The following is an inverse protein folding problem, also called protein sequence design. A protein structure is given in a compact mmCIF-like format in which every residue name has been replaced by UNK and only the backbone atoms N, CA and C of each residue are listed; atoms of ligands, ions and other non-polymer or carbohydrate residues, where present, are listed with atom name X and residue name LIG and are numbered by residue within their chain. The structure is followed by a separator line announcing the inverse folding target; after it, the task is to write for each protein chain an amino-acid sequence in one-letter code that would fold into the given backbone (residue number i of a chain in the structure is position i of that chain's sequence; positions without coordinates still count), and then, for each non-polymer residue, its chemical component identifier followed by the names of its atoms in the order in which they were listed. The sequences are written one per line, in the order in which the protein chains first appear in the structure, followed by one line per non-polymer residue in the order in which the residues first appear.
data_IF_877939468705
#
_entry.id   IF_877939468705
#
_cell.length_a   1.000
_cell.length_b   1.000
_cell.length_c   1.000
_cell.angle_alpha   90.00
_cell.angle_beta   90.00
_cell.angle_gamma   90.00
#
_symmetry.space_group_name_H-M   'P 1'
#
loop_
_entity.id
_entity.type
_entity.pdbx_description
1 polymer ?
#
# COMPACT_ATOMS: atom_id res chain seq x y z
N UNK A 1 -11.27 -10.80 6.17
CA UNK A 1 -10.91 -10.53 7.78
C UNK A 1 -11.52 -8.96 7.58
N UNK A 2 -10.31 -7.79 7.22
CA UNK A 2 -10.83 -6.64 7.52
C UNK A 2 -12.23 -5.71 6.70
N UNK A 3 -12.76 -6.44 5.49
CA UNK A 3 -14.31 -6.10 5.07
C UNK A 3 -15.20 -6.63 6.31
N UNK A 4 -15.29 -7.73 6.81
CA UNK A 4 -15.80 -8.39 7.46
C UNK A 4 -16.06 -7.24 9.09
N UNK A 5 -14.76 -7.40 9.58
CA UNK A 5 -14.53 -6.49 10.72
C UNK A 5 -15.21 -5.35 10.85
N UNK A 6 -14.76 -4.72 9.75
CA UNK A 6 -15.06 -3.11 9.32
C UNK A 6 -16.76 -2.98 8.86
N UNK A 7 -17.27 -3.91 8.23
CA UNK A 7 -18.10 -3.42 7.54
C UNK A 7 -18.50 -2.34 6.32
N UNK A 8 -17.34 -2.01 5.75
CA UNK A 8 -17.25 -1.03 4.98
C UNK A 8 -17.62 -1.56 3.52
N UNK A 9 -17.68 -0.33 2.48
CA UNK A 9 -17.78 -0.88 1.23
C UNK A 9 -16.58 -0.95 0.38
N UNK A 10 -16.78 -1.88 -0.90
CA UNK A 10 -15.21 -1.98 -1.23
C UNK A 10 -14.52 -0.83 -2.16
N UNK A 11 -15.55 0.35 -2.38
CA UNK A 11 -14.91 1.34 -2.81
C UNK A 11 -14.07 2.19 -1.33
N UNK A 12 -14.44 2.14 -0.41
CA UNK A 12 -13.69 2.45 0.86
C UNK A 12 -12.03 1.51 0.87
N UNK A 13 -12.06 0.62 0.81
CA UNK A 13 -10.89 -0.73 0.51
C UNK A 13 -10.07 -0.05 -0.87
N UNK A 14 -10.70 0.01 -1.86
CA UNK A 14 -10.14 0.60 -3.27
C UNK A 14 -8.74 2.06 -2.65
N UNK A 15 -9.16 2.64 -1.34
CA UNK A 15 -8.44 4.16 -1.33
C UNK A 15 -8.24 4.12 -0.08
N UNK A 16 -7.54 2.95 0.31
CA UNK A 16 -6.51 2.53 1.59
C UNK A 16 -5.40 2.82 0.97
N UNK A 17 -4.13 3.29 1.81
CA UNK A 17 -2.65 3.78 1.66
C UNK A 17 -2.00 2.69 2.84
N UNK A 18 -0.99 2.03 2.34
CA UNK A 18 -0.29 1.88 3.54
C UNK A 18 0.30 2.85 4.47
N UNK A 19 0.79 3.75 3.50
CA UNK A 19 1.35 5.03 4.55
C UNK A 19 0.42 5.55 5.67
N UNK A 20 -1.06 5.77 5.09
CA UNK A 20 -1.93 6.33 5.72
C UNK A 20 -2.54 5.48 7.08
N UNK A 21 -2.15 3.71 7.17
CA UNK A 21 -1.98 3.06 8.12
C UNK A 21 -1.18 3.29 9.50
N UNK A 22 -1.93 3.45 10.90
CA UNK A 22 -1.11 3.74 11.88
C UNK A 22 -1.24 3.13 13.14
N UNK A 23 -0.80 1.99 13.95
CA UNK A 23 -0.39 1.39 14.64
C UNK A 23 -0.19 2.08 16.41
N UNK A 24 -1.32 2.03 16.78
CA UNK A 24 -1.19 2.82 18.07
C UNK A 24 -1.40 1.81 18.98
N UNK A 25 -1.17 1.95 20.42
CA UNK A 25 -1.47 1.09 21.66
C UNK A 25 -3.06 0.27 21.62
N UNK A 26 -3.81 0.97 21.32
CA UNK A 26 -4.95 0.56 21.22
C UNK A 26 -5.36 -0.08 19.96
N UNK A 27 -5.29 -0.09 19.06
CA UNK A 27 -5.01 -1.13 17.93
C UNK A 27 -4.86 -0.29 16.84
N UNK A 28 -5.24 -0.91 15.27
CA UNK A 28 -4.69 0.33 14.31
C UNK A 28 -5.89 0.79 13.62
N UNK A 29 -5.21 1.97 13.71
CA UNK A 29 -6.32 3.44 12.68
C UNK A 29 -5.51 3.79 11.26
N UNK A 30 -6.90 3.46 9.95
CA UNK A 30 -6.54 3.53 8.91
C UNK A 30 -7.21 4.86 8.21
N UNK A 31 -6.42 5.87 8.13
CA UNK A 31 -7.25 7.40 7.05
C UNK A 31 -6.99 6.68 5.78
N UNK A 32 -8.55 6.98 5.30
CA UNK A 32 -8.87 8.03 4.09
C UNK A 32 -9.17 8.77 3.80
N UNK A 33 -8.15 9.42 3.61
CA UNK A 33 -8.42 11.30 3.19
C UNK A 33 -9.10 11.21 1.81
N UNK A 34 -9.28 10.02 0.99
CA UNK A 34 -10.07 10.16 -0.16
C UNK A 34 -11.34 10.45 -0.26
N UNK A 35 -11.98 11.03 -0.67
CA UNK A 35 -13.39 11.51 -0.77
C UNK A 35 -14.30 9.91 -1.10
N UNK A 36 -14.88 9.62 -0.50
CA UNK A 36 -15.70 8.21 -0.55
C UNK A 36 -17.23 8.63 -0.85
N UNK A 37 -18.46 7.43 -0.97
CA UNK A 37 -19.80 8.29 -1.32
C UNK A 37 -20.78 8.48 0.25
N UNK A 38 -19.60 8.10 1.28
CA UNK A 38 -20.29 8.29 2.57
C UNK A 38 -19.35 9.59 3.22
N UNK A 39 -18.65 10.27 2.24
CA UNK A 39 -17.96 11.22 2.97
C UNK A 39 -18.63 12.93 2.58
N UNK A 40 -18.86 13.31 3.89
CA UNK A 40 -19.03 14.41 3.80
C UNK A 40 -18.02 15.20 4.28
N UNK A 41 -18.66 16.63 3.46
CA UNK A 41 -17.96 17.85 3.73
C UNK A 41 -17.26 18.65 5.23
N UNK A 42 -16.67 19.02 5.41
CA UNK A 42 -16.12 19.34 6.37
C UNK A 42 -15.99 18.15 8.12
N UNK A 43 -16.14 17.03 7.67
CA UNK A 43 -15.92 16.12 8.85
C UNK A 43 -14.33 15.55 8.68
N UNK A 44 -13.79 15.68 10.11
CA UNK A 44 -12.63 14.69 10.20
C UNK A 44 -13.03 13.20 10.21
N UNK A 45 -12.41 12.64 8.86
CA UNK A 45 -12.40 11.00 8.93
C UNK A 45 -11.46 10.75 9.45
N UNK A 46 -11.59 9.98 10.55
CA UNK A 46 -11.30 8.35 10.88
C UNK A 46 -11.81 7.33 10.12
N UNK A 47 -11.52 6.80 9.23
CA UNK A 47 -12.44 5.92 8.67
C UNK A 47 -12.96 4.81 8.76
N UNK A 48 -11.55 3.84 10.03
CA UNK A 48 -11.71 2.72 10.42
C UNK A 48 -10.64 2.82 11.52
N UNK A 49 -11.19 2.10 12.84
CA UNK A 49 -10.37 1.86 14.10
C UNK A 49 -10.20 0.06 14.07
N UNK A 50 -9.47 -0.54 14.22
CA UNK A 50 -9.15 -1.69 14.27
C UNK A 50 -8.74 -1.79 16.18
N UNK A 51 -9.39 -2.67 16.76
CA UNK A 51 -8.87 -2.56 18.15
C UNK A 51 -8.00 -3.90 18.62
N UNK A 52 -6.99 -3.61 19.20
CA UNK A 52 -6.25 -5.35 19.51
C UNK A 52 -7.55 -5.94 20.39
N UNK A 53 -7.54 -7.00 19.81
CA UNK A 53 -8.17 -8.17 20.89
C UNK A 53 -7.15 -8.86 21.45
N UNK A 54 -6.92 -8.52 22.69
CA UNK A 54 -5.91 -9.32 23.76
C UNK A 54 -6.05 -11.11 23.99
N UNK A 55 -7.81 -11.31 23.92
CA UNK A 55 -8.36 -12.49 24.45
C UNK A 55 -7.89 -13.55 23.21
N UNK A 56 -7.85 -13.01 22.56
CA UNK A 56 -7.69 -14.08 21.51
C UNK A 56 -6.79 -13.74 19.83
N UNK A 57 -5.38 -13.84 20.40
CA UNK A 57 -4.04 -13.18 19.35
C UNK A 57 -4.65 -13.81 17.69
N UNK A 58 -5.28 -14.99 17.37
CA UNK A 58 -5.66 -15.76 16.01
C UNK A 58 -6.64 -15.37 15.48
N UNK A 59 -7.42 -13.96 16.01
CA UNK A 59 -8.70 -13.45 15.62
C UNK A 59 -8.68 -12.40 15.25
N UNK A 60 -7.32 -11.49 15.88
CA UNK A 60 -6.76 -9.92 16.24
C UNK A 60 -6.70 -9.82 14.87
N UNK A 61 -7.37 -9.03 14.00
CA UNK A 61 -7.71 -8.12 13.00
C UNK A 61 -6.28 -7.26 12.41
N UNK A 62 -6.11 -6.63 14.30
CA UNK A 62 -4.97 -5.64 13.75
C UNK A 62 -3.39 -6.08 13.97
N UNK A 63 -3.20 -7.24 14.25
CA UNK A 63 -2.01 -8.21 14.61
C UNK A 63 -1.67 -8.36 13.49
N UNK A 64 -2.95 -9.76 12.27
CA UNK A 64 -3.01 -10.14 10.94
C UNK A 64 -2.92 -9.30 9.82
N UNK A 65 -2.93 -7.56 9.70
CA UNK A 65 -3.21 -6.66 8.78
C UNK A 65 -1.09 -6.03 9.07
N UNK A 66 -0.80 -6.13 10.29
CA UNK A 66 0.37 -5.90 10.70
C UNK A 66 1.44 -6.98 10.15
N UNK A 67 1.27 -8.48 10.27
CA UNK A 67 1.85 -9.46 9.68
C UNK A 67 2.05 -9.59 7.96
N UNK A 68 0.11 -9.32 7.62
CA UNK A 68 0.37 -9.56 6.00
C UNK A 68 1.07 -8.23 5.72
N UNK A 69 0.91 -6.90 6.28
CA UNK A 69 1.84 -5.83 5.97
C UNK A 69 3.15 -6.12 5.63
N UNK A 70 4.27 -7.17 6.35
CA UNK A 70 5.52 -6.96 6.79
C UNK A 70 5.53 -8.13 5.35
N UNK A 71 4.44 -9.34 5.55
CA UNK A 71 5.29 -10.29 4.58
C UNK A 71 5.32 -9.82 3.40
N UNK A 72 4.39 -8.99 2.71
CA UNK A 72 3.92 -8.74 1.41
C UNK A 72 4.95 -7.76 1.02
N UNK A 73 6.00 -7.01 2.13
CA UNK A 73 6.88 -5.76 1.89
C UNK A 73 7.57 -6.24 0.44
N UNK A 74 7.90 -7.07 0.57
CA UNK A 74 8.82 -7.79 -0.88
C UNK A 74 8.30 -7.30 -2.51
N UNK A 75 6.89 -7.97 -2.42
CA UNK A 75 5.99 -8.47 -3.66
C UNK A 75 5.71 -6.81 -4.12
N UNK A 76 5.30 -5.72 -3.10
CA UNK A 76 5.10 -4.42 -3.33
C UNK A 76 6.29 -3.42 -4.00
N UNK A 77 7.39 -3.92 -3.25
CA UNK A 77 8.33 -3.28 -4.20
C UNK A 77 8.99 -3.84 -5.85
N UNK A 78 8.95 -4.88 -6.37
CA UNK A 78 9.28 -5.75 -6.97
C UNK A 78 8.01 -5.17 -8.11
N UNK A 79 6.62 -5.08 -7.64
CA UNK A 79 5.91 -4.32 -8.90
C UNK A 79 6.07 -3.06 -9.43
N UNK A 80 6.18 -2.32 -8.29
CA UNK A 80 6.75 -0.91 -8.62
C UNK A 80 7.98 -0.30 -9.62
N UNK A 81 9.12 -1.88 -9.02
CA UNK A 81 9.99 -1.27 -9.69
C UNK A 81 9.84 -1.74 -11.31
N UNK A 82 9.40 -2.63 -11.20
CA UNK A 82 8.68 -3.85 -12.74
C UNK A 82 8.19 -3.07 -13.75
N UNK A 83 7.14 -1.44 -12.91
CA UNK A 83 6.62 -0.47 -13.41
C UNK A 83 7.25 0.66 -13.97
N UNK A 84 8.41 1.39 -13.14
CA UNK A 84 9.02 2.50 -13.61
C UNK A 84 9.64 2.18 -14.60
N UNK A 85 10.68 0.40 -14.76
CA UNK A 85 11.40 -0.12 -15.81
C UNK A 85 10.51 -0.25 -16.95
N UNK A 86 9.47 -0.24 -17.06
CA UNK A 86 8.20 -0.66 -17.93
C UNK A 86 8.36 0.81 -19.06
N UNK A 87 8.31 1.83 -17.76
CA UNK A 87 8.18 2.92 -18.31
C UNK A 87 9.38 3.86 -19.07
N UNK A 88 9.85 3.45 -18.08
CA UNK A 88 12.09 4.45 -18.74
C UNK A 88 11.74 3.60 -20.36
N UNK A 89 11.49 2.44 -20.56
CA UNK A 89 11.71 1.72 -21.78
C UNK A 89 10.64 2.27 -22.77
N UNK A 90 9.63 2.60 -22.34
CA UNK A 90 8.57 3.40 -23.54
C UNK A 90 9.22 5.11 -23.71
N UNK A 91 10.88 5.38 -23.10
CA UNK A 91 11.16 7.03 -23.46
C UNK A 91 9.98 7.77 -22.81
N UNK A 92 9.54 7.62 -21.21
CA UNK A 92 8.73 8.56 -20.32
C UNK A 92 9.51 9.20 -19.96
N UNK A 93 9.41 10.92 -19.50
CA UNK A 93 10.28 11.47 -19.40
C UNK A 93 10.42 11.47 -17.39
N UNK A 94 11.63 11.17 -16.78
CA UNK A 94 12.16 10.71 -15.84
C UNK A 94 11.54 11.10 -14.71
N UNK A 95 11.28 12.69 -14.63
CA UNK A 95 10.49 13.71 -13.44
C UNK A 95 9.25 12.71 -13.49
N UNK A 96 8.62 12.68 -14.00
CA UNK A 96 6.86 11.88 -14.49
C UNK A 96 6.94 10.91 -14.00
N UNK A 97 8.10 9.74 -14.87
CA UNK A 97 7.87 8.54 -13.69
C UNK A 97 8.31 8.08 -12.24
N UNK A 98 9.07 8.94 -11.91
CA UNK A 98 9.51 9.43 -10.53
C UNK A 98 8.49 10.14 -9.96
N UNK A 99 7.56 11.13 -10.41
CA UNK A 99 6.55 11.40 -9.45
C UNK A 99 5.36 10.58 -9.67
N UNK A 100 4.97 9.96 -10.47
CA UNK A 100 4.31 8.81 -10.87
C UNK A 100 4.24 7.52 -9.72
N UNK A 101 5.53 6.86 -9.61
CA UNK A 101 6.31 6.12 -8.66
C UNK A 101 5.83 6.11 -6.96
N UNK A 102 5.54 7.43 -6.69
CA UNK A 102 5.62 8.22 -5.66
C UNK A 102 6.54 8.13 -4.72
N UNK A 103 7.96 8.75 -5.76
CA UNK A 103 8.68 9.08 -5.29
C UNK A 103 9.66 10.46 -5.03
N UNK A 104 9.82 10.72 -3.81
CA UNK A 104 10.32 12.25 -3.65
C UNK A 104 11.25 12.80 -4.54
N UNK A 105 11.58 14.03 -4.34
CA UNK A 105 12.89 14.70 -5.85
C UNK A 105 14.41 14.57 -5.07
N UNK A 106 14.05 14.26 -3.51
CA UNK A 106 15.65 13.90 -2.80
C UNK A 106 15.85 12.77 -2.59
N UNK A 107 15.58 12.15 -2.81
CA UNK A 107 15.75 10.22 -3.19
C UNK A 107 16.38 9.43 -4.09
N UNK A 108 17.88 9.22 -3.80
CA UNK A 108 18.82 8.53 -4.76
C UNK A 108 18.06 7.41 -5.04
N UNK A 109 17.57 6.45 -4.04
CA UNK A 109 17.03 5.23 -4.40
C UNK A 109 16.19 5.14 -5.85
N UNK A 110 15.38 6.18 -6.53
CA UNK A 110 14.55 5.58 -7.54
C UNK A 110 16.19 5.77 -8.84
N UNK A 111 16.75 6.23 -8.63
CA UNK A 111 18.11 6.40 -9.53
C UNK A 111 18.89 4.90 -9.88
N UNK A 112 18.88 3.89 -8.46
CA UNK A 112 19.49 2.90 -8.56
C UNK A 112 18.34 1.78 -9.13
N UNK A 113 17.39 1.97 -9.17
CA UNK A 113 15.95 0.87 -9.48
C UNK A 113 15.22 1.26 -10.41
N UNK A 114 15.30 2.15 -11.47
CA UNK A 114 14.18 2.26 -12.62
C UNK A 114 14.78 1.69 -13.68
N UNK A 115 15.94 1.10 -13.89
CA UNK A 115 16.46 0.43 -15.09
C UNK A 115 16.94 -0.80 -14.74
N UNK A 116 16.54 -1.48 -14.20
CA UNK A 116 16.78 -2.91 -13.51
C UNK A 116 16.73 -3.94 -14.75
N UNK A 117 17.40 -4.59 -15.93
CA UNK A 117 16.86 -5.49 -16.55
C UNK A 117 16.62 -6.19 -16.30
N UNK A 118 15.13 -7.57 -16.94
CA UNK A 118 15.21 -8.61 -16.59
C UNK A 118 15.93 -9.28 -16.94
N UNK A 119 16.55 -10.08 -15.52
CA UNK A 119 18.15 -10.88 -15.66
C UNK A 119 17.45 -12.48 -16.16
N UNK A 120 15.89 -12.88 -15.89
CA UNK A 120 15.36 -14.42 -16.28
C UNK A 120 13.64 -13.82 -16.70
N UNK A 121 13.84 -13.68 -17.86
CA UNK A 121 12.35 -13.51 -18.57
C UNK A 121 11.58 -15.00 -18.06
N UNK A 122 12.08 -16.09 -17.90
CA UNK A 122 11.01 -17.44 -17.21
C UNK A 122 11.28 -18.35 -16.06
N UNK A 123 12.06 -16.93 -15.22
CA UNK A 123 11.96 -17.45 -13.75
C UNK A 123 10.39 -16.95 -13.11
N UNK A 124 9.67 -16.30 -13.90
CA UNK A 124 8.20 -16.20 -13.20
C UNK A 124 7.14 -16.99 -13.82
N UNK A 125 7.35 -18.00 -14.84
CA UNK A 125 6.97 -19.02 -15.76
C UNK A 125 6.89 -20.43 -14.24
N UNK A 126 8.35 -20.41 -13.56
CA UNK A 126 8.06 -21.84 -13.36
C UNK A 126 8.24 -22.13 -11.84
N UNK A 127 7.34 -20.71 -11.09
CA UNK A 127 6.89 -21.16 -9.88
C UNK A 127 5.60 -21.10 -9.41
#
# INVERSE_FOLDING_TARGET
LLAITTAQRVQTFSKIKIQNIKSDTRGTNIFVPDNIKTSKAGRPQPCLFLPIHSDDLEICTSSVLGEYIKQTSALRESTRHAATSAAARKRVNIEVIRKAAGWTSSSSTFANFYELPIVNPEAFAES
#
